data_IF_181054149770
#
_entry.id   IF_181054149770
#
_cell.length_a   1.000
_cell.length_b   1.000
_cell.length_c   1.000
_cell.angle_alpha   90.00
_cell.angle_beta   90.00
_cell.angle_gamma   90.00
#
_symmetry.space_group_name_H-M   'P 1'
#
loop_
_entity.id
_entity.type
_entity.pdbx_description
1 polymer ?
#
# COMPACT_ATOMS: atom_id res chain seq x y z
N UNK A 1 7.81 0.01 -1.05
CA UNK A 1 8.87 -1.03 -0.10
C UNK A 1 8.79 -2.32 -0.26
N UNK A 2 9.20 -2.68 -1.32
CA UNK A 2 8.88 -4.36 -1.69
C UNK A 2 10.18 -4.98 -2.05
N UNK A 3 11.26 -4.79 -1.95
CA UNK A 3 12.50 -5.72 -2.28
C UNK A 3 13.22 -5.80 -0.42
N UNK A 4 13.42 -6.59 0.02
CA UNK A 4 13.44 -6.81 1.10
C UNK A 4 15.40 -6.65 1.39
N UNK A 5 16.28 -6.77 0.08
CA UNK A 5 17.48 -7.16 0.01
C UNK A 5 18.45 -5.65 -0.37
N UNK A 6 17.91 -5.19 -1.35
CA UNK A 6 18.33 -3.88 -2.05
C UNK A 6 17.68 -2.75 -2.25
N UNK A 7 17.60 -1.65 -2.30
CA UNK A 7 17.19 -0.77 -3.31
C UNK A 7 16.34 -0.87 -4.07
N UNK A 8 15.14 -0.46 -4.72
CA UNK A 8 14.39 -0.75 -6.13
C UNK A 8 15.44 0.43 -6.54
N UNK A 9 15.22 0.23 -7.87
CA UNK A 9 15.64 0.92 -9.06
C UNK A 9 14.29 2.03 -9.10
N UNK A 10 15.04 3.22 -9.62
CA UNK A 10 14.07 4.59 -9.82
C UNK A 10 13.63 4.67 -11.31
N UNK A 11 12.32 4.66 -11.09
CA UNK A 11 11.70 4.75 -12.22
C UNK A 11 11.03 5.99 -13.03
N UNK A 12 11.22 6.60 -14.05
CA UNK A 12 10.81 7.98 -14.34
C UNK A 12 9.37 7.57 -15.48
N UNK A 13 8.21 8.05 -15.57
CA UNK A 13 7.84 9.29 -14.76
C UNK A 13 7.49 8.78 -12.99
N UNK A 14 7.52 9.83 -12.39
CA UNK A 14 7.54 9.42 -10.48
C UNK A 14 6.19 9.12 -10.39
N UNK A 15 5.38 8.91 -8.96
CA UNK A 15 4.58 9.48 -8.37
C UNK A 15 4.26 11.06 -8.00
N UNK A 16 5.45 11.86 -8.64
CA UNK A 16 5.26 13.44 -7.98
C UNK A 16 3.83 14.22 -8.81
N UNK A 17 3.59 14.88 -8.18
CA UNK A 17 2.12 15.67 -8.41
C UNK A 17 2.04 16.34 -9.47
N UNK A 18 3.39 16.79 -9.93
CA UNK A 18 3.36 18.03 -11.46
C UNK A 18 3.02 17.18 -12.03
N UNK A 19 3.66 15.61 -12.17
CA UNK A 19 2.99 15.32 -13.56
C UNK A 19 1.65 15.02 -14.12
N UNK A 20 0.89 15.43 -12.89
CA UNK A 20 -0.08 15.38 -13.19
C UNK A 20 -1.16 17.27 -12.90
N UNK A 21 0.14 18.05 -13.18
CA UNK A 21 -0.72 19.41 -13.36
C UNK A 21 -0.77 20.28 -12.34
N UNK A 22 -0.32 19.22 -10.90
CA UNK A 22 -0.48 19.90 -10.06
C UNK A 22 0.42 20.24 -8.87
N UNK A 23 0.61 21.21 -8.23
CA UNK A 23 1.38 22.40 -7.49
C UNK A 23 1.35 22.00 -6.23
N UNK A 24 2.76 22.25 -5.24
CA UNK A 24 2.78 22.41 -4.00
C UNK A 24 1.93 23.40 -2.87
N UNK A 25 1.11 24.40 -3.46
CA UNK A 25 0.10 25.04 -3.42
C UNK A 25 -1.56 24.73 -3.01
N UNK A 26 -1.23 23.63 -3.86
CA UNK A 26 -2.78 23.08 -4.58
C UNK A 26 -2.60 22.18 -2.76
N UNK A 27 -1.62 21.61 -1.51
CA UNK A 27 -1.73 20.23 -0.81
C UNK A 27 -2.77 20.50 0.07
N UNK A 28 -3.45 21.79 0.31
CA UNK A 28 -4.44 22.20 1.29
C UNK A 28 -5.71 22.54 0.60
N UNK A 29 -5.81 22.25 -0.47
CA UNK A 29 -6.73 22.74 -1.49
C UNK A 29 -7.72 21.40 -1.04
N UNK A 30 -8.89 21.32 -1.41
CA UNK A 30 -10.17 19.90 -0.55
C UNK A 30 -10.59 19.68 -1.67
N UNK A 31 -10.39 18.75 -2.37
CA UNK A 31 -11.13 17.56 -3.51
C UNK A 31 -12.22 17.29 -3.59
N UNK A 32 -13.27 16.89 -3.94
CA UNK A 32 -14.35 15.67 -4.17
C UNK A 32 -13.78 14.10 -4.64
N UNK A 33 -11.94 14.79 -5.16
CA UNK A 33 -11.66 13.31 -5.23
C UNK A 33 -11.14 12.10 -4.13
N UNK A 34 -11.42 12.85 -3.01
CA UNK A 34 -11.23 11.84 -1.82
C UNK A 34 -12.03 11.18 -1.84
N UNK A 35 -13.20 11.57 -2.03
CA UNK A 35 -14.65 10.26 -1.94
C UNK A 35 -14.32 9.53 -2.54
N UNK A 36 -13.41 9.11 -4.04
CA UNK A 36 -13.22 8.28 -4.88
C UNK A 36 -12.26 6.34 -4.21
N UNK A 37 -11.47 7.82 -3.00
CA UNK A 37 -10.70 6.61 -2.21
C UNK A 37 -11.33 6.57 -1.20
N UNK A 38 -12.65 6.84 -0.29
CA UNK A 38 -13.30 6.32 0.79
C UNK A 38 -12.95 6.71 1.78
N UNK A 39 -12.30 8.56 1.89
CA UNK A 39 -12.18 9.02 2.67
C UNK A 39 -12.87 10.34 2.48
N UNK A 40 -13.95 10.70 1.91
CA UNK A 40 -14.58 11.63 1.64
C UNK A 40 -14.04 12.92 1.25
N UNK A 41 -14.39 14.22 0.74
CA UNK A 41 -13.97 15.05 0.46
C UNK A 41 -12.49 15.54 1.40
N UNK A 42 -11.47 15.93 0.89
CA UNK A 42 -10.17 15.60 1.70
C UNK A 42 -9.17 16.70 0.90
N UNK A 43 -7.98 17.33 1.49
CA UNK A 43 -7.30 18.00 1.37
C UNK A 43 -6.36 16.93 0.12
N UNK A 44 -5.56 17.66 -0.81
CA UNK A 44 -4.79 17.08 -1.78
C UNK A 44 -3.47 15.99 -0.80
N UNK A 45 -3.39 16.95 0.45
CA UNK A 45 -2.22 16.26 1.36
C UNK A 45 -2.91 14.89 1.68
N UNK A 46 -3.89 14.92 2.46
CA UNK A 46 -4.47 13.78 3.21
C UNK A 46 -4.62 13.09 1.97
N UNK A 47 -5.33 13.28 0.19
CA UNK A 47 -5.57 11.93 -0.54
C UNK A 47 -4.30 11.52 -0.56
N UNK A 48 -3.41 12.24 -1.01
CA UNK A 48 -1.47 11.66 -1.59
C UNK A 48 -1.26 10.54 -0.34
N UNK A 49 -1.22 11.20 0.83
CA UNK A 49 -0.75 10.43 2.54
C UNK A 49 -2.10 9.08 2.64
N UNK A 50 -2.93 9.40 2.02
CA UNK A 50 -3.81 7.95 1.97
C UNK A 50 -4.05 6.75 0.77
N UNK A 51 -3.33 7.33 -0.40
CA UNK A 51 -3.01 6.54 -1.66
C UNK A 51 -1.46 6.09 -1.03
N UNK A 52 -0.75 6.65 -0.74
CA UNK A 52 0.98 6.12 -0.44
C UNK A 52 0.51 5.10 1.04
N UNK A 53 -0.68 5.18 1.69
CA UNK A 53 -0.25 4.08 2.51
C UNK A 53 -1.02 3.08 2.00
N UNK A 54 -1.83 3.26 1.09
CA UNK A 54 -2.79 1.83 0.09
C UNK A 54 -2.05 1.12 -0.65
N UNK A 55 -0.82 2.19 -1.00
CA UNK A 55 -0.55 1.21 -2.46
C UNK A 55 0.98 1.09 -2.93
N UNK A 56 1.86 2.51 -1.68
CA UNK A 56 3.20 2.47 -1.52
C UNK A 56 4.18 2.22 -1.14
N UNK A 57 3.35 0.97 0.67
CA UNK A 57 4.09 1.00 1.34
C UNK A 57 4.93 -1.03 1.31
N UNK A 58 4.75 -2.05 1.89
CA UNK A 58 5.68 -3.38 1.38
C UNK A 58 4.78 -3.86 0.61
N UNK A 59 3.65 -3.84 0.30
CA UNK A 59 2.81 -4.67 -0.63
C UNK A 59 2.89 -3.82 -2.05
N UNK A 60 2.95 -4.33 -3.35
CA UNK A 60 2.86 -4.03 -4.40
C UNK A 60 1.45 -4.39 -5.33
N UNK A 61 0.33 -3.59 -5.08
CA UNK A 61 -1.15 -3.96 -6.28
C UNK A 61 -1.07 -4.12 -7.53
N UNK A 62 -1.09 -5.05 -8.12
CA UNK A 62 -1.62 -4.51 -9.87
C UNK A 62 -2.46 -5.43 -10.10
N UNK A 63 -3.96 -4.83 -10.54
CA UNK A 63 -4.99 -5.01 -10.58
C UNK A 63 -5.60 -4.20 -11.48
N UNK A 64 -5.60 -3.53 -12.26
CA UNK A 64 -6.14 -2.23 -13.09
C UNK A 64 -5.93 -2.76 -14.42
N UNK A 65 -5.33 -3.77 -14.67
CA UNK A 65 -5.41 -4.11 -16.15
C UNK A 65 -6.88 -5.83 -16.05
N UNK A 66 -7.06 -5.70 -15.35
CA UNK A 66 -8.48 -6.79 -14.72
C UNK A 66 -9.43 -5.88 -16.16
N UNK A 67 -10.07 -6.07 -16.95
CA UNK A 67 -11.17 -5.86 -17.59
C UNK A 67 -13.00 -5.72 -17.35
N UNK A 68 -12.44 -6.41 -16.36
CA UNK A 68 -13.87 -6.67 -15.88
C UNK A 68 -14.27 -5.26 -14.53
N UNK A 69 -14.82 -4.70 -14.83
CA UNK A 69 -15.31 -3.77 -13.89
C UNK A 69 -15.51 -4.03 -12.17
N UNK A 70 -16.14 -4.87 -12.51
CA UNK A 70 -16.81 -5.35 -11.02
C UNK A 70 -15.66 -6.02 -9.97
N UNK A 71 -14.87 -6.52 -10.54
CA UNK A 71 -13.62 -6.94 -10.22
C UNK A 71 -12.61 -6.24 -9.66
N UNK A 72 -12.53 -5.33 -10.52
CA UNK A 72 -11.62 -3.84 -10.11
C UNK A 72 -12.12 -2.90 -8.97
N UNK A 73 -13.23 -3.23 -8.94
CA UNK A 73 -14.19 -1.93 -8.02
C UNK A 73 -14.39 -2.90 -6.91
N UNK A 74 -13.89 -4.67 -6.50
CA UNK A 74 -13.98 -5.35 -5.75
C UNK A 74 -12.76 -5.26 -5.19
N UNK A 75 -11.73 -5.19 -5.88
CA UNK A 75 -10.38 -5.54 -5.21
C UNK A 75 -10.02 -4.11 -4.82
N UNK A 76 -10.62 -3.02 -5.21
CA UNK A 76 -10.37 -1.38 -4.65
C UNK A 76 -10.99 -1.29 -3.23
N UNK A 77 -12.33 -1.80 -3.09
CA UNK A 77 -13.01 -1.49 -1.73
C UNK A 77 -12.26 -2.37 -0.69
N UNK A 78 -11.70 -3.88 -1.59
CA UNK A 78 -11.13 -4.46 -0.39
C UNK A 78 -9.78 -3.79 0.22
N UNK A 79 -9.27 -3.40 -0.64
CA UNK A 79 -7.68 -2.56 -0.35
C UNK A 79 -7.81 -1.10 0.58
N UNK A 80 -9.25 -0.71 0.66
CA UNK A 80 -9.26 0.74 0.97
C UNK A 80 -10.14 0.33 2.63
N UNK A 81 -10.56 -1.17 2.27
CA UNK A 81 -11.10 -0.79 3.96
C UNK A 81 -10.25 -1.26 5.27
N UNK A 82 -8.82 -1.08 4.73
CA UNK A 82 -8.35 -1.11 6.03
C UNK A 82 -6.76 0.04 5.78
N UNK A 83 -7.23 0.21 4.68
CA UNK A 83 -5.89 0.96 3.82
C UNK A 83 -4.39 -0.05 3.66
N UNK A 84 -5.27 -0.77 3.32
CA UNK A 84 -3.95 -2.39 3.05
C UNK A 84 -3.08 -2.14 4.28
N UNK A 85 -3.58 -2.14 5.55
CA UNK A 85 -2.45 -2.18 6.69
C UNK A 85 -3.28 -2.86 7.43
N UNK A 86 -3.27 -3.98 7.87
CA UNK A 86 -3.85 -4.79 8.78
C UNK A 86 -3.29 -4.52 10.11
N UNK A 87 -4.33 -4.66 11.52
CA UNK A 87 -3.94 -4.88 12.31
C UNK A 87 -4.10 -5.97 12.96
N UNK A 88 -2.83 -6.41 13.69
CA UNK A 88 -2.49 -7.77 14.55
C UNK A 88 -2.37 -7.48 16.31
N UNK A 89 -3.26 -8.25 16.31
CA UNK A 89 -3.29 -7.73 18.25
C UNK A 89 -1.62 -8.75 18.74
N UNK A 90 -1.08 -8.83 19.63
CA UNK A 90 0.03 -8.82 20.29
C UNK A 90 0.16 -10.41 20.29
N UNK A 91 -0.86 -11.18 20.37
CA UNK A 91 -0.67 -12.69 20.19
C UNK A 91 -0.52 -13.51 18.68
N UNK A 92 -1.34 -12.20 17.81
CA UNK A 92 -1.10 -13.04 16.36
C UNK A 92 0.19 -12.61 15.67
N UNK A 93 0.80 -11.73 16.34
CA UNK A 93 2.63 -11.32 16.14
C UNK A 93 3.36 -11.89 17.06
N UNK A 94 3.26 -12.54 18.39
CA UNK A 94 4.21 -13.79 18.47
C UNK A 94 3.82 -14.96 18.23
N UNK A 95 2.69 -15.09 17.15
CA UNK A 95 2.57 -16.54 16.45
C UNK A 95 3.05 -16.44 15.05
N UNK A 96 2.89 -15.31 14.40
CA UNK A 96 3.28 -15.11 13.38
C UNK A 96 5.38 -15.26 13.55
N UNK A 97 5.79 -14.53 14.24
CA UNK A 97 7.65 -14.55 14.76
C UNK A 97 7.57 -16.16 15.21
N UNK A 98 6.99 -16.49 16.15
CA UNK A 98 6.79 -18.17 16.23
C UNK A 98 7.20 -19.26 14.73
N UNK A 99 6.27 -19.01 14.27
CA UNK A 99 5.98 -19.76 12.53
C UNK A 99 7.46 -19.43 12.03
N UNK A 100 8.05 -18.01 11.91
CA UNK A 100 9.24 -17.35 11.15
C UNK A 100 10.44 -17.92 11.64
N UNK A 101 10.57 -18.10 13.19
CA UNK A 101 11.90 -18.94 14.19
C UNK A 101 11.51 -20.30 13.88
N UNK A 102 10.95 -21.00 13.83
CA UNK A 102 10.73 -22.75 13.14
C UNK A 102 11.11 -22.67 11.66
N UNK A 103 10.70 -21.84 11.11
CA UNK A 103 11.37 -22.01 9.64
C UNK A 103 12.44 -21.55 9.46
N UNK A 104 13.55 -20.91 10.65
CA UNK A 104 14.55 -20.87 10.50
C UNK A 104 15.67 -21.73 10.93
N UNK A 105 14.78 -22.21 12.39
CA UNK A 105 15.61 -23.32 12.87
C UNK A 105 15.17 -24.85 12.48
N UNK A 106 14.39 -25.03 12.02
CA UNK A 106 14.22 -25.90 10.21
C UNK A 106 15.21 -26.15 9.49
N UNK A 107 15.77 -24.97 9.02
CA UNK A 107 16.25 -24.67 8.14
C UNK A 107 17.85 -25.16 7.66
N UNK A 108 18.16 -24.38 9.44
CA UNK A 108 19.55 -24.56 10.03
C UNK A 108 19.40 -26.15 10.30
N UNK A 109 18.72 -27.02 11.32
CA UNK A 109 18.92 -28.35 11.32
C UNK A 109 19.37 -29.03 9.97
N UNK A 110 18.65 -28.83 8.96
CA UNK A 110 18.70 -29.70 7.85
C UNK A 110 20.25 -29.16 6.98
N UNK A 111 20.71 -28.60 7.13
CA UNK A 111 22.17 -27.96 6.78
C UNK A 111 22.97 -28.73 7.77
N UNK A 112 22.57 -28.68 8.85
CA UNK A 112 23.96 -29.91 9.61
C UNK A 112 23.97 -31.38 9.40
#
# INVERSE_FOLDING_TARGET
HTNPVRERRKYSPTLDIENFGLEESDMDTVFQAGSQVGIGPSSLKDIITHLKQVYCQSIGVEYTYIRKPEQVEWIKNRLHKNSNTPTFSPQEKKQILRKLNQAVAFENFMHT
#
